data_IF_829256716924
#
_entry.id   IF_829256716924
#
_cell.length_a   1.000
_cell.length_b   1.000
_cell.length_c   1.000
_cell.angle_alpha   90.00
_cell.angle_beta   90.00
_cell.angle_gamma   90.00
#
_symmetry.space_group_name_H-M   'P 1'
#
loop_
_entity.id
_entity.type
_entity.pdbx_description
1 polymer ?
#
# COMPACT_ATOMS: atom_id res chain seq x y z
N UNK A 1 22.32 4.26 -16.47
CA UNK A 1 21.92 3.10 -15.44
C UNK A 1 22.47 3.24 -13.91
N UNK A 2 20.90 3.80 -13.14
CA UNK A 2 21.45 3.70 -11.63
C UNK A 2 21.83 2.73 -11.05
N UNK A 3 22.58 3.36 -10.25
CA UNK A 3 23.16 3.03 -9.20
C UNK A 3 22.95 1.44 -7.99
N UNK A 4 21.80 0.96 -7.81
CA UNK A 4 21.11 0.44 -7.22
C UNK A 4 20.89 -1.02 -7.63
N UNK A 5 21.07 -1.85 -7.08
CA UNK A 5 21.12 -3.46 -7.37
C UNK A 5 19.59 -4.01 -6.69
N UNK A 6 19.16 -3.20 -5.78
CA UNK A 6 18.23 -3.58 -4.59
C UNK A 6 17.49 -2.72 -3.99
N UNK A 7 16.31 -2.46 -3.79
CA UNK A 7 15.38 -1.67 -3.31
C UNK A 7 14.53 -2.58 -2.23
N UNK A 8 14.27 -2.18 -1.15
CA UNK A 8 13.48 -2.61 -0.09
C UNK A 8 12.29 -1.23 0.26
N UNK A 9 11.23 -1.51 -0.36
CA UNK A 9 10.07 -0.18 -0.16
C UNK A 9 8.89 -0.61 0.44
N UNK A 10 8.79 -0.54 1.84
CA UNK A 10 7.34 -0.19 2.33
C UNK A 10 6.41 0.55 2.21
N UNK A 11 5.05 1.14 1.50
CA UNK A 11 4.23 1.65 2.14
C UNK A 11 2.89 1.73 2.90
N UNK A 12 3.38 2.77 3.70
CA UNK A 12 3.01 2.30 5.07
C UNK A 12 1.64 3.14 5.13
N UNK A 13 0.90 3.26 4.46
CA UNK A 13 -0.81 4.16 4.53
C UNK A 13 -1.75 3.43 4.50
N UNK A 14 -1.79 1.95 4.12
CA UNK A 14 -3.31 1.11 4.37
C UNK A 14 -3.52 0.82 5.43
N UNK A 15 -2.11 0.62 6.44
CA UNK A 15 -2.04 0.03 7.61
C UNK A 15 -2.36 1.31 9.15
N UNK A 16 -1.44 2.41 8.60
CA UNK A 16 -1.09 3.96 9.49
C UNK A 16 -2.83 4.14 9.26
N UNK A 17 -3.56 4.04 8.27
CA UNK A 17 -4.95 4.81 8.23
C UNK A 17 -6.08 3.80 8.39
N UNK A 18 -5.72 2.44 8.19
CA UNK A 18 -6.72 1.64 8.68
C UNK A 18 -6.95 1.07 10.07
N UNK A 19 -5.98 1.63 10.83
CA UNK A 19 -5.94 1.85 12.74
C UNK A 19 -7.12 2.80 12.94
N UNK A 20 -7.57 3.74 12.07
CA UNK A 20 -8.69 4.64 12.23
C UNK A 20 -9.45 4.01 12.32
N UNK A 21 -9.95 2.89 11.69
CA UNK A 21 -11.25 2.37 11.84
C UNK A 21 -12.31 2.87 10.75
N UNK A 22 -12.18 3.94 9.90
CA UNK A 22 -12.64 4.64 9.10
C UNK A 22 -12.47 4.27 7.67
N UNK A 23 -13.59 3.64 6.92
CA UNK A 23 -13.52 3.38 5.54
C UNK A 23 -13.48 3.95 4.59
N UNK A 24 -13.98 5.32 4.56
CA UNK A 24 -13.46 6.14 3.86
C UNK A 24 -12.25 6.92 3.46
N UNK A 25 -11.17 7.23 4.68
CA UNK A 25 -9.89 7.31 4.51
C UNK A 25 -9.49 5.94 4.41
N UNK A 26 -9.72 5.22 4.70
CA UNK A 26 -8.72 3.85 4.49
C UNK A 26 -8.74 3.82 2.79
N UNK A 27 -9.47 4.14 2.07
CA UNK A 27 -9.88 3.50 0.77
C UNK A 27 -9.06 4.90 0.06
N UNK A 28 -8.56 5.80 0.54
CA UNK A 28 -8.35 7.03 -0.30
C UNK A 28 -6.39 6.86 0.20
N UNK A 29 -6.56 6.28 1.36
CA UNK A 29 -4.85 5.54 1.32
C UNK A 29 -4.41 4.51 0.49
N UNK A 30 -5.25 3.73 0.24
CA UNK A 30 -5.09 2.19 -0.71
C UNK A 30 -5.05 3.15 -2.24
N UNK A 31 -6.35 4.28 -2.40
CA UNK A 31 -5.70 4.69 -3.51
C UNK A 31 -4.36 5.48 -4.13
N UNK A 32 -4.22 6.05 -2.77
CA UNK A 32 -3.05 7.26 -3.00
C UNK A 32 -1.63 6.04 -3.31
N UNK A 33 -1.64 5.09 -2.44
CA UNK A 33 -0.60 3.71 -2.65
C UNK A 33 -0.80 3.47 -3.76
N UNK A 34 -1.92 2.89 -4.70
CA UNK A 34 -2.19 2.62 -6.03
C UNK A 34 -1.52 3.26 -6.81
N UNK A 35 -1.58 4.66 -7.09
CA UNK A 35 -0.93 5.53 -7.96
C UNK A 35 0.37 5.44 -7.59
N UNK A 36 0.93 5.42 -6.47
CA UNK A 36 2.41 5.61 -6.11
C UNK A 36 3.50 4.30 -6.64
N UNK A 37 2.63 3.16 -6.42
CA UNK A 37 3.10 1.64 -6.79
C UNK A 37 3.11 1.63 -8.53
N UNK A 38 1.70 2.62 -8.85
CA UNK A 38 1.95 2.22 -10.48
C UNK A 38 3.39 2.88 -11.39
N UNK A 39 3.41 4.62 -10.41
CA UNK A 39 4.92 5.09 -11.30
C UNK A 39 5.71 4.63 -10.73
N UNK A 40 6.24 3.58 -9.35
CA UNK A 40 7.18 2.86 -9.12
C UNK A 40 7.81 1.70 -10.10
N UNK A 41 6.80 1.05 -10.23
CA UNK A 41 6.53 -0.43 -10.99
C UNK A 41 6.82 -0.39 -12.38
N UNK A 42 6.24 1.04 -13.08
CA UNK A 42 6.38 1.47 -14.63
C UNK A 42 8.11 2.24 -14.77
N UNK A 43 8.38 3.03 -13.89
CA UNK A 43 9.84 2.62 -13.74
C UNK A 43 10.94 2.06 -12.99
N UNK A 44 10.72 1.23 -12.86
CA UNK A 44 11.39 -0.37 -12.34
C UNK A 44 11.23 -1.09 -14.03
N UNK A 45 10.51 -1.28 -14.47
CA UNK A 45 10.02 -2.38 -15.92
C UNK A 45 11.12 -1.30 -16.51
N UNK A 46 10.70 -0.15 -16.94
CA UNK A 46 11.56 0.71 -18.04
C UNK A 46 13.05 0.65 -17.67
N UNK A 47 13.20 0.38 -16.45
CA UNK A 47 14.86 0.62 -16.21
C UNK A 47 15.44 -1.21 -16.79
N UNK A 48 14.26 -2.00 -17.59
CA UNK A 48 14.83 -3.31 -17.00
C UNK A 48 14.79 -4.40 -16.15
N UNK A 49 14.08 -3.89 -15.06
CA UNK A 49 13.89 -4.74 -13.77
C UNK A 49 13.30 -5.49 -13.50
N UNK A 50 12.76 -6.11 -12.17
CA UNK A 50 11.74 -6.67 -11.82
C UNK A 50 11.10 -6.00 -10.95
N UNK A 51 9.90 -6.10 -10.38
CA UNK A 51 9.43 -5.66 -9.16
C UNK A 51 8.48 -6.98 -8.18
N UNK A 52 8.42 -7.66 -6.82
CA UNK A 52 8.10 -8.39 -6.04
C UNK A 52 7.10 -6.87 -5.59
N UNK A 53 5.55 -7.59 -5.59
CA UNK A 53 4.47 -6.34 -4.28
C UNK A 53 4.03 -7.67 -3.69
N UNK A 54 3.87 -7.65 -2.60
CA UNK A 54 3.36 -7.82 -1.27
C UNK A 54 3.21 -6.94 0.07
N UNK A 55 1.98 -7.50 0.67
CA UNK A 55 2.36 -7.02 2.05
C UNK A 55 2.85 -7.86 3.06
N UNK A 56 3.04 -7.01 4.28
CA UNK A 56 3.80 -8.08 5.24
C UNK A 56 2.54 -8.76 6.45
N UNK A 57 1.33 -8.03 6.23
CA UNK A 57 0.13 -8.67 7.23
C UNK A 57 -1.45 -7.81 6.62
N UNK A 58 -2.46 -8.22 6.99
CA UNK A 58 -3.73 -7.42 6.37
C UNK A 58 -4.60 -6.89 7.75
N UNK A 59 -5.19 -5.49 7.42
CA UNK A 59 -5.88 -4.69 8.36
C UNK A 59 -6.65 -4.17 7.62
N UNK A 60 -6.39 -3.18 6.75
CA UNK A 60 -6.95 -2.58 5.79
C UNK A 60 -8.03 -3.23 5.05
N UNK A 61 -8.38 -4.61 4.90
CA UNK A 61 -8.92 -5.20 4.17
C UNK A 61 -10.13 -5.75 5.54
N UNK A 62 -10.48 -5.07 6.26
CA UNK A 62 -11.34 -5.31 7.28
C UNK A 62 -11.08 -3.65 8.70
N UNK A 63 -12.26 -3.09 8.08
CA UNK A 63 -11.98 -1.73 9.15
C UNK A 63 -13.08 -1.33 10.18
N UNK A 64 -14.34 -2.25 9.35
CA UNK A 64 -15.25 -2.29 10.11
C UNK A 64 -15.60 -4.02 10.87
N UNK A 65 -16.30 -3.83 12.00
CA UNK A 65 -16.81 -5.23 12.73
C UNK A 65 -18.52 -4.83 11.53
N UNK A 66 -18.95 -6.40 11.57
CA UNK A 66 -20.06 -6.62 11.16
C UNK A 66 -21.00 -5.69 11.66
N UNK A 67 -21.07 -5.33 12.51
CA UNK A 67 -21.86 -4.52 13.47
C UNK A 67 -21.91 -2.70 13.28
N UNK A 68 -20.98 -2.70 11.51
CA UNK A 68 -20.32 -1.02 11.31
C UNK A 68 -19.61 -0.21 12.75
N UNK A 69 -19.02 -1.37 13.52
CA UNK A 69 -18.07 -0.43 14.40
C UNK A 69 -16.79 -0.35 14.07
N UNK A 70 -15.96 0.56 14.47
CA UNK A 70 -14.84 0.76 14.03
C UNK A 70 -13.49 -0.17 14.69
N UNK A 71 -12.97 -1.00 13.48
CA UNK A 71 -11.68 -1.96 13.96
C UNK A 71 -10.03 -0.45 14.68
N UNK A 72 -10.54 -0.70 15.72
CA UNK A 72 -9.37 0.94 16.01
C UNK A 72 -8.66 0.04 17.12
#
# INVERSE_FOLDING_TARGET
>A
KGDLDLILLNFANPDMVGHSGMLEPTIKAIEAVDECLGEVVDKIIDMGGHAIITADHGNSDQVLTDDDQPMT
#
